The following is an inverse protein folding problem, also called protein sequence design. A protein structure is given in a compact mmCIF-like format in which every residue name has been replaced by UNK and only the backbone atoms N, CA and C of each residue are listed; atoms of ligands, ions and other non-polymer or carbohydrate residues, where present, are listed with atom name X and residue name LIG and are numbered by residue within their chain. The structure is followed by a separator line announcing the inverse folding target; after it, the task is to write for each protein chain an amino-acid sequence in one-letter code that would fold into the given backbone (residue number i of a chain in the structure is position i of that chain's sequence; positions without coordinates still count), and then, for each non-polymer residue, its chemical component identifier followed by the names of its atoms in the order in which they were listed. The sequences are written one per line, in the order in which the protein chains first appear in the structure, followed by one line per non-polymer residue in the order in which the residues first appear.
data_IF_012034694246
#
_entry.id   IF_012034694246
#
_cell.length_a   1.000
_cell.length_b   1.000
_cell.length_c   1.000
_cell.angle_alpha   90.00
_cell.angle_beta   90.00
_cell.angle_gamma   90.00
#
_symmetry.space_group_name_H-M   'P 1'
#
loop_
_entity.id
_entity.type
_entity.pdbx_description
1 polymer ?
#
# COMPACT_ATOMS: atom_id res chain seq x y z
N UNK A 1 -53.55 49.17 -27.25
CA UNK A 1 -52.64 48.37 -28.73
C UNK A 1 -52.15 47.20 -28.81
N UNK A 2 -52.51 47.05 -30.15
CA UNK A 2 -52.04 45.26 -30.37
C UNK A 2 -50.27 45.42 -30.52
N UNK A 3 -49.78 45.02 -29.51
CA UNK A 3 -48.21 44.74 -30.19
C UNK A 3 -47.70 43.75 -30.94
N UNK A 4 -47.14 44.06 -32.52
CA UNK A 4 -46.20 43.20 -33.43
C UNK A 4 -45.58 41.88 -32.82
N UNK A 5 -45.84 40.95 -33.73
CA UNK A 5 -44.35 40.27 -33.39
C UNK A 5 -42.98 40.64 -33.60
N UNK A 6 -42.41 40.22 -32.42
CA UNK A 6 -40.94 40.67 -32.35
C UNK A 6 -39.72 39.94 -33.47
N UNK A 7 -40.24 38.86 -34.03
CA UNK A 7 -39.86 38.07 -35.24
C UNK A 7 -39.48 39.31 -36.42
N UNK A 8 -38.35 39.43 -36.86
CA UNK A 8 -38.05 40.22 -37.96
C UNK A 8 -38.91 39.76 -39.35
N UNK A 9 -39.15 40.48 -39.81
CA UNK A 9 -40.45 40.55 -40.84
C UNK A 9 -41.38 39.29 -40.61
N UNK A 10 -42.07 39.84 -39.37
CA UNK A 10 -43.55 39.35 -39.28
C UNK A 10 -44.26 40.54 -39.31
N UNK A 11 -45.56 40.51 -39.98
CA UNK A 11 -46.39 41.53 -39.59
C UNK A 11 -47.83 41.11 -38.77
N UNK A 12 -47.75 39.69 -38.52
CA UNK A 12 -48.79 39.37 -37.36
C UNK A 12 -48.89 40.14 -35.91
N UNK A 13 -49.88 39.87 -35.94
CA UNK A 13 -50.14 40.75 -34.11
C UNK A 13 -49.56 39.27 -32.98
N UNK A 14 -48.77 39.81 -32.21
CA UNK A 14 -48.40 39.33 -31.37
C UNK A 14 -49.78 38.41 -30.58
N UNK A 15 -49.23 37.28 -29.63
CA UNK A 15 -50.73 36.41 -29.14
C UNK A 15 -50.19 36.28 -27.60
N UNK A 16 -48.91 36.58 -27.48
CA UNK A 16 -48.13 36.41 -26.04
C UNK A 16 -46.54 36.57 -26.35
N UNK A 17 -46.34 36.92 -24.80
CA UNK A 17 -45.23 37.44 -24.52
C UNK A 17 -44.41 35.64 -23.94
N UNK A 18 -43.46 35.25 -24.50
CA UNK A 18 -42.80 34.16 -24.07
C UNK A 18 -41.81 34.72 -22.94
N UNK A 19 -41.86 33.80 -21.86
CA UNK A 19 -41.50 34.19 -20.41
C UNK A 19 -39.93 33.40 -20.33
N UNK A 20 -39.44 32.96 -21.75
CA UNK A 20 -37.93 32.27 -21.44
C UNK A 20 -37.18 33.49 -22.14
N UNK A 21 -37.40 33.92 -23.24
CA UNK A 21 -37.01 35.35 -23.71
C UNK A 21 -37.27 36.49 -23.99
N UNK A 22 -38.34 36.65 -23.21
CA UNK A 22 -39.11 38.32 -23.35
C UNK A 22 -39.45 38.44 -24.29
N UNK A 23 -39.99 37.61 -25.56
CA UNK A 23 -40.17 38.27 -27.08
C UNK A 23 -41.66 38.00 -26.86
N UNK A 24 -42.38 39.05 -27.88
CA UNK A 24 -43.82 39.40 -28.09
C UNK A 24 -43.98 38.40 -29.27
N UNK A 25 -44.43 37.05 -29.29
CA UNK A 25 -44.54 36.46 -30.25
C UNK A 25 -45.98 36.27 -30.90
N UNK A 26 -46.37 36.17 -32.24
CA UNK A 26 -47.41 35.53 -32.90
C UNK A 26 -47.76 34.01 -32.70
N UNK A 27 -48.30 32.99 -32.65
CA UNK A 27 -49.04 32.18 -32.31
C UNK A 27 -48.23 31.27 -33.08
N UNK A 28 -48.23 31.42 -34.61
CA UNK A 28 -47.27 30.53 -35.24
C UNK A 28 -45.50 30.64 -34.51
N UNK A 29 -44.89 32.03 -34.37
CA UNK A 29 -43.57 31.62 -33.66
C UNK A 29 -43.50 31.31 -32.07
N UNK A 30 -44.96 31.29 -31.82
CA UNK A 30 -45.07 30.37 -30.02
C UNK A 30 -44.66 29.42 -30.38
N UNK A 31 -45.60 28.40 -31.32
CA UNK A 31 -45.25 27.40 -31.17
C UNK A 31 -44.17 26.27 -32.58
N UNK A 32 -43.23 27.49 -33.07
CA UNK A 32 -42.12 27.07 -33.61
C UNK A 32 -41.08 27.07 -32.29
N UNK A 33 -41.18 28.43 -31.87
CA UNK A 33 -40.24 28.31 -30.76
C UNK A 33 -40.35 27.14 -29.23
N UNK A 34 -41.55 27.12 -29.15
CA UNK A 34 -41.65 25.83 -28.39
C UNK A 34 -41.36 24.54 -29.22
N UNK A 35 -41.59 23.68 -30.22
CA UNK A 35 -41.25 22.46 -31.14
C UNK A 35 -39.06 22.99 -30.88
N UNK A 36 -38.89 23.92 -31.34
CA UNK A 36 -37.33 24.29 -31.14
C UNK A 36 -36.92 23.72 -29.65
N UNK A 37 -37.69 24.38 -28.62
CA UNK A 37 -37.24 24.10 -27.33
C UNK A 37 -37.20 22.47 -26.94
N UNK A 38 -38.33 21.73 -27.40
CA UNK A 38 -38.41 20.43 -27.13
C UNK A 38 -37.75 19.95 -28.50
N UNK A 39 -36.95 19.91 -29.22
CA UNK A 39 -36.41 19.71 -30.34
C UNK A 39 -34.74 19.26 -29.52
N UNK A 40 -34.41 20.43 -28.62
CA UNK A 40 -33.20 20.35 -27.67
C UNK A 40 -32.86 19.20 -26.60
N UNK A 41 -34.26 18.80 -26.32
CA UNK A 41 -34.17 17.11 -25.53
C UNK A 41 -33.41 16.86 -26.06
N UNK A 42 -33.65 15.91 -27.58
CA UNK A 42 -33.37 14.54 -27.97
C UNK A 42 -31.61 14.84 -28.14
N UNK A 43 -31.26 15.86 -28.47
CA UNK A 43 -30.02 15.38 -28.17
C UNK A 43 -29.42 14.95 -26.47
N UNK A 44 -29.89 16.12 -25.60
CA UNK A 44 -29.72 15.67 -24.01
C UNK A 44 -30.47 13.83 -23.83
N UNK A 45 -31.14 13.20 -24.23
CA UNK A 45 -31.73 11.98 -24.16
C UNK A 45 -30.88 11.17 -25.32
N UNK A 46 -30.19 11.36 -25.85
CA UNK A 46 -28.91 11.36 -26.46
C UNK A 46 -27.78 10.94 -25.96
N UNK A 47 -27.03 11.91 -24.99
CA UNK A 47 -26.66 12.12 -24.29
C UNK A 47 -26.68 11.30 -23.14
N UNK A 48 -27.72 11.37 -22.32
CA UNK A 48 -28.13 10.26 -21.58
C UNK A 48 -27.84 8.97 -21.93
N UNK A 49 -28.26 8.16 -22.67
CA UNK A 49 -28.41 7.20 -23.44
C UNK A 49 -26.78 6.76 -23.98
N UNK A 50 -25.85 7.71 -24.36
CA UNK A 50 -24.74 6.96 -24.26
C UNK A 50 -24.40 7.09 -22.83
N UNK A 51 -24.17 7.61 -21.77
CA UNK A 51 -23.88 7.67 -20.67
C UNK A 51 -24.25 6.09 -20.11
N UNK A 52 -25.71 6.06 -20.17
CA UNK A 52 -25.88 4.57 -19.42
C UNK A 52 -25.21 3.62 -20.46
N UNK A 53 -25.53 3.13 -21.86
CA UNK A 53 -24.54 2.52 -22.43
C UNK A 53 -22.66 2.42 -21.92
N UNK A 54 -22.41 3.66 -21.53
CA UNK A 54 -21.15 3.20 -21.07
C UNK A 54 -21.00 3.06 -19.16
N UNK A 55 -21.90 3.07 -18.70
CA UNK A 55 -22.26 2.72 -17.59
C UNK A 55 -22.77 1.07 -17.59
N UNK A 56 -23.35 0.75 -18.11
CA UNK A 56 -23.45 -0.92 -18.62
C UNK A 56 -22.13 -1.40 -19.44
N UNK A 57 -21.39 -0.94 -19.47
CA UNK A 57 -20.38 -1.25 -20.08
C UNK A 57 -19.36 -1.54 -18.99
N UNK A 58 -19.41 -1.40 -17.59
CA UNK A 58 -17.99 -0.36 -16.85
C UNK A 58 -18.41 -1.90 -16.51
N UNK A 59 -16.90 -2.48 -16.76
CA UNK A 59 -16.79 -4.38 -16.21
C UNK A 59 -16.77 -4.36 -14.46
N UNK A 60 -17.70 -4.25 -13.58
CA UNK A 60 -17.43 -4.18 -12.58
C UNK A 60 -16.47 -5.46 -11.52
N UNK A 61 -16.82 -6.44 -12.50
CA UNK A 61 -15.58 -7.89 -12.52
C UNK A 61 -14.24 -7.40 -12.41
N UNK A 62 -14.11 -7.14 -13.60
CA UNK A 62 -12.27 -5.96 -13.75
C UNK A 62 -11.86 -5.28 -12.53
N UNK A 63 -12.76 -4.51 -12.06
CA UNK A 63 -12.64 -3.32 -11.35
C UNK A 63 -12.39 -4.32 -9.86
N UNK A 64 -13.24 -5.25 -9.41
CA UNK A 64 -12.49 -6.21 -8.50
C UNK A 64 -11.24 -6.65 -8.37
N UNK A 65 -11.23 -7.47 -9.88
CA UNK A 65 -10.01 -8.06 -10.01
C UNK A 65 -8.75 -7.11 -10.05
N UNK A 66 -8.77 -6.49 -10.66
CA UNK A 66 -7.28 -5.45 -10.21
C UNK A 66 -7.65 -4.89 -9.02
N UNK A 67 -8.47 -4.69 -8.28
CA UNK A 67 -8.39 -4.49 -6.50
C UNK A 67 -7.38 -5.81 -5.86
N UNK A 68 -8.25 -6.33 -6.52
CA UNK A 68 -7.59 -8.16 -5.21
C UNK A 68 -6.33 -7.90 -5.65
N UNK A 69 -5.77 -8.09 -7.11
CA UNK A 69 -4.31 -8.14 -7.32
C UNK A 69 -3.73 -7.09 -6.82
N UNK A 70 -3.62 -5.70 -6.37
CA UNK A 70 -3.22 -5.31 -5.49
C UNK A 70 -3.11 -5.90 -3.82
N UNK A 71 -4.13 -6.37 -3.64
CA UNK A 71 -3.99 -6.88 -2.18
C UNK A 71 -3.15 -8.08 -2.29
N UNK A 72 -3.15 -9.02 -3.37
CA UNK A 72 -2.24 -10.09 -3.47
C UNK A 72 -0.72 -9.57 -3.72
N UNK A 73 -0.34 -8.77 -4.64
CA UNK A 73 0.54 -8.16 -4.70
C UNK A 73 1.34 -7.97 -3.14
N UNK A 74 0.41 -7.06 -2.27
CA UNK A 74 0.73 -6.30 -0.60
C UNK A 74 1.01 -7.69 0.11
N UNK A 75 0.57 -8.74 -0.01
CA UNK A 75 0.49 -9.86 0.28
C UNK A 75 1.93 -10.65 0.30
N UNK A 76 1.82 -10.94 -1.13
CA UNK A 76 3.32 -11.63 -1.24
C UNK A 76 4.88 -10.78 -1.08
N UNK A 77 4.60 -9.52 -0.70
CA UNK A 77 5.70 -8.54 -1.00
C UNK A 77 5.97 -8.33 0.70
N UNK A 78 4.73 -8.65 1.52
CA UNK A 78 5.16 -8.62 3.46
C UNK A 78 5.79 -10.34 3.18
N UNK A 79 5.38 -11.02 2.76
CA UNK A 79 5.92 -12.77 3.19
C UNK A 79 7.51 -12.47 2.41
N UNK A 80 7.62 -11.87 1.42
CA UNK A 80 9.22 -11.74 1.08
C UNK A 80 9.95 -11.07 2.41
N UNK A 81 9.52 -9.83 2.91
CA UNK A 81 10.10 -9.03 3.76
C UNK A 81 10.55 -10.00 5.12
N UNK A 82 9.50 -10.59 5.75
CA UNK A 82 9.11 -11.27 6.46
C UNK A 82 10.46 -12.86 5.86
N UNK A 83 10.75 -13.39 5.14
CA UNK A 83 11.32 -14.42 4.80
C UNK A 83 12.87 -13.78 4.64
N UNK A 84 12.82 -12.48 3.88
CA UNK A 84 14.50 -11.88 4.01
C UNK A 84 15.15 -11.49 5.67
N UNK A 85 13.88 -11.07 6.46
CA UNK A 85 14.84 -10.65 7.39
C UNK A 85 15.00 -12.01 8.41
N UNK A 86 13.88 -13.19 8.23
CA UNK A 86 14.35 -14.56 9.00
C UNK A 86 15.88 -14.77 8.53
N UNK A 87 16.00 -14.51 6.96
CA UNK A 87 17.73 -15.43 6.64
C UNK A 87 18.65 -14.44 6.90
N UNK A 88 18.05 -13.06 7.12
CA UNK A 88 19.44 -12.32 7.42
C UNK A 88 19.84 -12.21 9.03
N UNK A 89 18.88 -12.78 10.20
CA UNK A 89 18.73 -13.27 11.31
C UNK A 89 19.33 -14.59 11.49
N UNK A 90 19.47 -15.73 10.38
CA UNK A 90 19.92 -16.97 10.22
C UNK A 90 21.75 -16.68 10.23
N UNK A 91 21.85 -15.60 9.33
CA UNK A 91 23.29 -15.07 8.88
C UNK A 91 23.98 -14.40 10.01
N UNK A 92 23.36 -13.61 10.44
CA UNK A 92 23.98 -13.08 11.98
C UNK A 92 24.01 -14.31 12.79
N UNK A 93 22.96 -15.00 12.92
CA UNK A 93 23.33 -15.91 14.08
C UNK A 93 24.67 -17.17 14.07
N UNK A 94 24.74 -17.25 12.30
CA UNK A 94 26.03 -18.35 11.96
C UNK A 94 27.36 -17.76 12.50
N UNK A 95 27.16 -16.27 11.98
CA UNK A 95 28.56 -15.42 11.95
C UNK A 95 29.23 -15.38 13.53
N UNK A 96 27.82 -15.13 14.40
CA UNK A 96 28.11 -14.93 15.74
C UNK A 96 28.54 -16.15 16.36
N UNK A 97 27.81 -17.61 16.24
CA UNK A 97 28.38 -18.58 16.49
C UNK A 97 30.03 -19.39 16.21
N UNK A 98 30.04 -18.86 14.81
CA UNK A 98 31.62 -19.49 13.81
C UNK A 98 32.19 -18.25 14.64
N UNK A 99 32.49 -16.76 15.08
CA UNK A 99 33.29 -15.98 15.71
C UNK A 99 33.43 -16.18 16.97
N UNK A 100 32.53 -16.86 17.79
CA UNK A 100 32.59 -17.46 18.97
C UNK A 100 33.77 -18.46 19.26
N UNK A 101 33.23 -19.30 18.60
CA UNK A 101 34.30 -20.87 18.04
C UNK A 101 35.10 -20.57 17.91
N UNK A 102 35.39 -19.89 17.16
CA UNK A 102 37.01 -19.40 16.09
C UNK A 102 37.97 -18.47 17.23
N UNK A 103 37.19 -17.84 18.34
CA UNK A 103 37.86 -17.62 19.57
C UNK A 103 38.12 -18.20 20.41
N UNK A 104 37.32 -19.32 20.76
CA UNK A 104 37.54 -20.64 21.39
C UNK A 104 38.90 -21.34 21.14
N UNK A 105 38.83 -21.80 19.73
CA UNK A 105 40.07 -22.21 18.76
C UNK A 105 41.38 -21.73 18.88
N UNK A 106 41.58 -20.29 18.99
CA UNK A 106 42.46 -19.41 19.33
C UNK A 106 43.28 -19.83 20.60
N UNK A 107 42.25 -19.48 21.52
CA UNK A 107 42.68 -19.69 23.18
C UNK A 107 43.10 -21.25 23.52
N UNK A 108 42.88 -22.04 22.64
CA UNK A 108 43.28 -23.43 23.03
C UNK A 108 44.45 -23.65 21.81
N UNK A 109 45.23 -23.12 20.82
CA UNK A 109 45.96 -23.20 20.43
C UNK A 109 47.07 -22.56 20.78
N UNK A 110 46.72 -20.91 21.76
CA UNK A 110 47.50 -20.76 22.65
C UNK A 110 48.20 -21.52 24.20
N UNK A 111 46.99 -22.49 24.85
CA UNK A 111 47.08 -23.18 25.49
C UNK A 111 48.47 -24.39 25.05
N UNK A 112 47.79 -24.96 23.73
CA UNK A 112 48.76 -25.78 23.17
C UNK A 112 50.66 -25.31 23.20
N UNK A 113 50.39 -23.92 22.89
CA UNK A 113 51.95 -23.33 22.09
C UNK A 113 52.40 -23.32 23.64
N UNK A 114 52.01 -23.07 24.57
CA UNK A 114 52.67 -22.78 25.95
C UNK A 114 52.55 -24.17 26.54
N UNK A 115 52.26 -25.41 26.42
CA UNK A 115 52.67 -26.17 27.01
C UNK A 115 53.73 -26.95 26.12
N UNK A 116 54.01 -26.52 24.53
CA UNK A 116 55.06 -26.84 23.94
C UNK A 116 56.19 -26.28 24.45
N UNK A 117 56.10 -24.72 24.73
CA UNK A 117 57.54 -23.77 25.14
C UNK A 117 58.13 -24.54 26.46
N UNK A 118 56.91 -24.79 27.60
CA UNK A 118 57.50 -25.60 28.84
C UNK A 118 58.37 -27.16 28.66
N UNK A 119 57.83 -27.82 28.13
CA UNK A 119 58.16 -28.82 27.21
C UNK A 119 59.83 -29.02 26.84
N UNK A 120 59.26 -28.04 25.66
CA UNK A 120 61.13 -27.68 25.20
C UNK A 120 62.06 -27.37 25.98
N UNK A 121 61.65 -26.05 26.80
CA UNK A 121 62.74 -25.41 27.83
C UNK A 121 63.20 -26.59 28.81
N UNK A 122 62.63 -27.51 29.14
CA UNK A 122 62.60 -28.13 29.95
C UNK A 122 63.30 -28.47 31.58
N UNK A 123 62.89 -26.68 31.56
CA UNK A 123 62.73 -25.84 33.35
C UNK A 123 61.31 -25.84 33.50
N UNK A 124 60.09 -26.57 33.62
CA UNK A 124 59.32 -26.67 34.03
C UNK A 124 59.33 -26.21 35.65
N UNK A 125 58.33 -25.33 36.18
CA UNK A 125 58.16 -25.30 37.68
C UNK A 125 56.43 -26.12 38.26
N UNK A 126 56.52 -26.03 39.75
CA UNK A 126 55.47 -26.39 39.56
C UNK A 126 54.02 -25.52 39.43
N UNK A 127 54.52 -24.05 39.37
CA UNK A 127 53.72 -22.77 39.78
C UNK A 127 53.22 -22.96 37.74
N UNK A 128 53.86 -23.42 36.82
CA UNK A 128 53.52 -23.52 35.42
C UNK A 128 52.86 -24.33 35.45
N UNK A 129 52.59 -25.85 36.15
CA UNK A 129 51.56 -26.54 36.22
C UNK A 129 50.46 -26.03 36.51
N UNK A 130 50.12 -25.40 37.43
CA UNK A 130 48.95 -25.10 38.46
C UNK A 130 48.46 -23.84 37.69
N UNK A 131 49.57 -23.22 36.92
CA UNK A 131 49.07 -21.88 35.83
C UNK A 131 48.01 -22.94 35.16
N UNK A 132 48.53 -23.56 34.14
CA UNK A 132 48.34 -24.53 32.81
C UNK A 132 46.76 -24.88 33.26
N UNK A 133 47.00 -25.77 34.40
CA UNK A 133 45.54 -26.69 35.23
C UNK A 133 44.53 -25.61 35.53
N UNK A 134 44.91 -24.42 36.04
CA UNK A 134 43.71 -23.49 36.34
C UNK A 134 43.32 -22.93 34.64
N UNK A 135 44.08 -22.62 34.02
CA UNK A 135 43.58 -21.91 32.68
C UNK A 135 42.80 -23.37 31.52
N UNK A 136 43.23 -24.44 31.92
CA UNK A 136 42.67 -25.22 31.03
C UNK A 136 40.92 -25.80 31.61
N UNK A 137 40.75 -25.48 33.16
CA UNK A 137 39.87 -25.59 33.83
C UNK A 137 38.82 -24.88 33.50
N UNK A 138 39.88 -23.38 33.52
CA UNK A 138 38.19 -22.04 33.18
C UNK A 138 38.29 -22.40 31.63
N UNK A 139 39.09 -22.59 30.67
CA UNK A 139 38.74 -23.03 29.13
C UNK A 139 37.53 -23.71 29.30
N UNK A 140 37.55 -25.29 29.78
CA UNK A 140 36.73 -26.45 30.22
C UNK A 140 35.15 -25.40 30.37
N UNK A 141 35.39 -24.50 31.25
CA UNK A 141 33.94 -23.68 31.85
C UNK A 141 33.45 -23.09 30.93
N UNK A 142 34.25 -21.99 30.21
CA UNK A 142 33.76 -21.29 29.24
C UNK A 142 33.34 -22.17 27.47
N UNK A 143 33.54 -23.43 27.69
CA UNK A 143 32.78 -24.58 27.12
C UNK A 143 31.65 -24.96 26.89
N UNK A 144 31.78 -25.11 28.64
CA UNK A 144 30.46 -25.66 28.96
C UNK A 144 29.26 -24.59 28.72
N UNK A 145 29.42 -23.66 28.80
CA UNK A 145 28.86 -22.00 29.35
C UNK A 145 28.39 -22.06 27.66
N UNK A 146 29.35 -21.99 26.52
CA UNK A 146 29.32 -22.03 25.17
C UNK A 146 27.70 -22.65 24.85
N UNK A 147 28.23 -23.91 25.47
CA UNK A 147 27.15 -24.86 24.46
C UNK A 147 25.43 -24.74 25.19
N UNK A 148 25.58 -24.19 26.70
CA UNK A 148 24.50 -24.09 27.28
C UNK A 148 23.27 -22.73 26.92
N UNK A 149 24.61 -21.67 27.18
CA UNK A 149 23.75 -20.63 26.72
C UNK A 149 24.59 -19.44 26.11
N UNK A 150 24.46 -19.48 24.64
CA UNK A 150 25.82 -18.93 24.17
C UNK A 150 24.69 -17.28 23.80
N UNK A 151 23.63 -17.85 23.47
CA UNK A 151 22.78 -16.38 22.72
C UNK A 151 21.38 -16.30 23.47
N UNK A 152 20.49 -15.07 23.54
CA UNK A 152 19.24 -15.32 24.26
C UNK A 152 18.60 -14.66 22.77
N UNK A 153 17.98 -14.82 21.73
CA UNK A 153 17.21 -14.65 21.07
C UNK A 153 15.70 -14.44 21.75
N UNK A 154 15.28 -12.89 21.22
CA UNK A 154 14.06 -11.88 21.74
C UNK A 154 13.37 -11.08 20.52
N UNK A 155 12.34 -12.17 20.11
CA UNK A 155 11.65 -12.02 18.97
C UNK A 155 10.26 -11.31 19.77
N UNK A 156 10.31 -10.44 19.20
CA UNK A 156 9.07 -9.21 18.97
C UNK A 156 7.64 -9.86 18.27
N UNK A 157 6.40 -10.11 19.06
CA UNK A 157 5.57 -10.07 17.76
C UNK A 157 5.03 -8.85 16.76
N UNK A 158 4.87 -9.09 15.36
CA UNK A 158 4.15 -8.53 14.52
C UNK A 158 2.79 -8.27 14.86
N UNK A 159 2.70 -6.77 14.23
CA UNK A 159 1.36 -6.45 14.98
C UNK A 159 0.81 -5.93 12.91
N UNK A 160 -0.41 -6.50 12.90
CA UNK A 160 -0.72 -6.59 11.82
C UNK A 160 -2.26 -5.44 11.88
N UNK A 161 -2.93 -4.41 11.57
CA UNK A 161 -3.86 -4.00 11.73
C UNK A 161 -4.93 -3.54 10.51
N UNK A 162 -6.06 -2.65 10.77
CA UNK A 162 -6.73 -2.36 9.59
C UNK A 162 -6.11 -0.94 8.97
N UNK A 163 -5.32 -0.31 9.61
CA UNK A 163 -4.61 0.57 9.30
C UNK A 163 -3.73 0.54 8.28
N UNK A 164 -3.29 -0.87 7.77
CA UNK A 164 -2.39 -0.87 6.65
C UNK A 164 -3.00 -1.16 5.35
N UNK A 165 -3.62 -1.68 5.83
CA UNK A 165 -4.73 -1.86 4.33
C UNK A 165 -6.25 -1.19 4.09
N UNK A 166 -6.34 -0.15 3.81
CA UNK A 166 -7.94 1.13 3.81
C UNK A 166 -8.15 0.56 2.47
N UNK A 167 -9.49 0.58 2.44
CA UNK A 167 -10.11 0.18 1.19
C UNK A 167 -11.22 1.49 1.58
N UNK A 168 -11.48 2.47 0.78
CA UNK A 168 -11.85 3.89 0.86
C UNK A 168 -12.88 3.67 -0.81
N UNK A 169 -14.57 4.14 -0.84
CA UNK A 169 -14.48 5.50 -1.85
C UNK A 169 -13.96 6.21 -1.69
N UNK A 170 -13.16 6.42 -2.88
CA UNK A 170 -12.34 7.95 -3.26
C UNK A 170 -13.98 8.51 -3.49
N UNK A 171 -14.41 9.58 -2.29
CA UNK A 171 -15.20 10.64 -2.38
C UNK A 171 -15.84 11.07 -3.59
N UNK A 172 -17.33 10.86 -4.71
CA UNK A 172 -17.81 11.17 -5.49
C UNK A 172 -18.55 12.74 -5.10
N UNK A 173 -18.70 13.11 -5.84
CA UNK A 173 -19.10 14.22 -5.90
C UNK A 173 -20.42 14.09 -5.87
N UNK A 174 -21.81 13.78 -5.26
CA UNK A 174 -22.69 13.39 -5.46
C UNK A 174 -23.73 14.39 -6.63
N UNK A 175 -24.39 13.97 -7.34
CA UNK A 175 -24.83 14.85 -8.25
C UNK A 175 -26.05 15.49 -7.44
N UNK A 176 -26.15 17.18 -7.42
CA UNK A 176 -27.27 17.72 -6.76
C UNK A 176 -28.62 17.80 -8.00
N UNK A 177 -29.10 16.79 -7.99
CA UNK A 177 -30.41 16.97 -8.31
C UNK A 177 -31.50 17.77 -7.87
N UNK A 178 -31.19 18.98 -6.62
CA UNK A 178 -32.36 19.57 -6.33
C UNK A 178 -32.61 20.70 -7.11
N UNK A 179 -31.72 21.04 -8.02
CA UNK A 179 -32.00 22.11 -9.19
C UNK A 179 -32.91 21.53 -10.33
N UNK A 180 -32.97 20.54 -10.56
CA UNK A 180 -34.54 20.19 -11.57
C UNK A 180 -35.84 19.66 -11.27
N UNK A 181 -35.99 19.79 -9.66
CA UNK A 181 -37.59 19.99 -9.39
C UNK A 181 -37.80 21.37 -10.06
N UNK A 182 -38.67 21.63 -10.33
CA UNK A 182 -39.88 22.24 -10.39
C UNK A 182 -40.51 23.22 -9.33
N UNK A 183 -40.28 24.60 -9.05
CA UNK A 183 -41.28 25.40 -8.43
C UNK A 183 -42.44 25.48 -8.73
#
# INVERSE_FOLDING_TARGET
MSQSCSIINCTRTSRGLCDCCQQYLCLQHLTEHNDLLISQLNPLTDEINTLADRLSRLNVQKIIADSRQKLEQWREDCYKKIDCLFEQKCQELNQLINEKIGQQREELNRIHLKITELINAQETTRQDIDLLTSTIHQFSTNMNNIEQTCFTINIRSLLIDDTLVCIKETTEKELDLSILSPV
#
